data_IF_451790557178
#
_entry.id   IF_451790557178
#
_cell.length_a   1.000
_cell.length_b   1.000
_cell.length_c   1.000
_cell.angle_alpha   90.00
_cell.angle_beta   90.00
_cell.angle_gamma   90.00
#
_symmetry.space_group_name_H-M   'P 1'
#
loop_
_entity.id
_entity.type
_entity.pdbx_description
1 polymer ?
#
# COMPACT_ATOMS: atom_id res chain seq x y z
N UNK A 1 35.02 -9.58 -52.40
CA UNK A 1 33.23 -9.68 -52.09
C UNK A 1 32.84 -9.83 -51.26
N UNK A 2 31.45 -8.96 -50.97
CA UNK A 2 30.85 -8.98 -49.47
C UNK A 2 30.63 -9.21 -47.58
N UNK A 3 30.72 -8.11 -47.22
CA UNK A 3 30.64 -7.94 -45.83
C UNK A 3 29.09 -8.36 -45.79
N UNK A 4 29.34 -9.34 -44.47
CA UNK A 4 27.92 -9.77 -44.15
C UNK A 4 28.59 -9.32 -41.92
N UNK A 5 27.83 -7.60 -42.23
CA UNK A 5 27.52 -7.52 -40.69
C UNK A 5 26.06 -7.92 -40.55
N UNK A 6 26.05 -8.58 -38.95
CA UNK A 6 24.47 -9.44 -38.70
C UNK A 6 24.09 -7.86 -38.09
N UNK A 7 22.88 -7.97 -38.75
CA UNK A 7 22.14 -6.37 -38.21
C UNK A 7 21.13 -6.88 -36.60
N UNK A 8 21.29 -6.00 -35.96
CA UNK A 8 20.68 -5.87 -35.08
C UNK A 8 18.98 -6.29 -35.16
N UNK A 9 18.16 -7.12 -34.50
CA UNK A 9 17.03 -7.26 -34.77
C UNK A 9 15.46 -6.29 -34.51
N UNK A 10 15.01 -5.96 -35.08
CA UNK A 10 14.02 -4.77 -34.74
C UNK A 10 12.90 -4.97 -33.79
N UNK A 11 12.72 -3.38 -33.19
CA UNK A 11 12.62 -3.40 -32.01
C UNK A 11 11.12 -3.83 -31.26
N UNK A 12 10.55 -4.41 -30.23
CA UNK A 12 9.49 -4.10 -29.39
C UNK A 12 9.68 -3.01 -28.43
N UNK A 13 9.35 -1.91 -28.49
CA UNK A 13 8.51 -1.02 -27.77
C UNK A 13 7.60 -1.88 -26.85
N UNK A 14 7.67 -1.86 -25.64
CA UNK A 14 6.81 -2.50 -24.56
C UNK A 14 6.66 -1.22 -24.16
N UNK A 15 6.64 0.34 -24.67
CA UNK A 15 5.86 1.06 -23.59
C UNK A 15 4.46 1.62 -24.15
N UNK A 16 3.83 0.71 -23.72
CA UNK A 16 2.08 0.48 -24.17
C UNK A 16 1.43 -0.38 -23.30
N UNK A 17 1.43 0.33 -21.65
CA UNK A 17 -0.38 -0.19 -21.10
C UNK A 17 0.07 0.65 -19.86
N UNK A 18 1.11 0.87 -18.92
CA UNK A 18 1.57 0.83 -17.92
C UNK A 18 1.29 2.47 -17.41
N UNK A 19 1.74 3.59 -18.60
CA UNK A 19 2.31 5.42 -18.57
C UNK A 19 0.86 5.62 -19.03
N UNK A 20 -0.06 4.95 -19.72
CA UNK A 20 -1.39 6.11 -19.99
C UNK A 20 -2.85 5.61 -18.89
N UNK A 21 -2.12 4.99 -18.33
CA UNK A 21 -3.19 4.85 -16.58
C UNK A 21 -2.51 5.76 -15.75
N UNK A 22 -1.41 6.53 -15.81
CA UNK A 22 -0.70 7.63 -15.15
C UNK A 22 -1.61 9.12 -15.74
N UNK A 23 -1.65 9.25 -16.69
CA UNK A 23 -2.13 10.39 -16.96
C UNK A 23 -3.42 10.69 -17.24
N UNK A 24 -4.32 9.79 -17.39
CA UNK A 24 -5.99 9.94 -17.32
C UNK A 24 -6.42 9.95 -15.74
N UNK A 25 -6.16 10.09 -14.71
CA UNK A 25 -6.80 9.95 -13.59
C UNK A 25 -6.39 11.13 -12.77
N UNK A 26 -6.00 12.73 -13.16
CA UNK A 26 -5.99 13.71 -12.95
C UNK A 26 -7.14 14.52 -12.68
N UNK A 27 -8.32 13.99 -12.73
CA UNK A 27 -9.76 14.92 -12.54
C UNK A 27 -9.68 14.82 -10.91
N UNK A 28 -9.40 15.48 -10.22
CA UNK A 28 -9.93 15.95 -8.81
C UNK A 28 -10.34 14.82 -7.73
N UNK A 29 -9.50 13.94 -7.39
CA UNK A 29 -8.69 13.30 -6.24
C UNK A 29 -8.21 13.93 -5.62
N UNK A 30 -9.05 14.50 -4.49
CA UNK A 30 -8.47 15.48 -3.24
C UNK A 30 -7.43 14.05 -2.93
N UNK A 31 -6.15 14.74 -2.38
CA UNK A 31 -4.88 13.99 -2.55
C UNK A 31 -4.55 13.16 -1.33
N UNK A 32 -6.09 12.70 -0.88
CA UNK A 32 -6.24 11.72 0.55
C UNK A 32 -5.42 10.45 0.27
N UNK A 33 -4.20 10.25 1.39
CA UNK A 33 -3.51 9.23 1.83
C UNK A 33 -4.42 8.76 3.15
N UNK A 34 -5.03 7.99 2.82
CA UNK A 34 -5.12 7.13 4.47
C UNK A 34 -4.15 6.09 5.27
N UNK A 35 -3.75 6.33 6.60
CA UNK A 35 -2.53 5.78 7.25
C UNK A 35 -3.22 5.30 8.06
N UNK A 36 -2.65 3.81 8.92
CA UNK A 36 -2.80 3.57 9.71
C UNK A 36 -2.39 4.76 10.91
N UNK A 37 -3.38 4.91 12.13
CA UNK A 37 -2.89 5.39 13.13
C UNK A 37 -2.18 4.90 14.06
N UNK A 38 -0.91 5.16 14.21
CA UNK A 38 0.13 4.03 14.82
C UNK A 38 -0.64 4.02 16.50
N UNK A 39 -0.96 5.15 17.17
CA UNK A 39 -1.11 5.01 18.44
C UNK A 39 -2.30 4.08 18.90
N UNK A 40 -3.29 4.28 18.22
CA UNK A 40 -4.97 3.00 18.13
C UNK A 40 -4.27 2.07 17.62
N UNK A 41 -3.35 1.71 16.58
CA UNK A 41 -3.26 0.20 16.39
C UNK A 41 -2.36 -0.17 17.56
N UNK A 42 -1.25 -0.01 18.14
CA UNK A 42 -0.61 0.04 18.92
C UNK A 42 -1.54 -0.43 20.40
N UNK A 43 -2.26 0.52 20.78
CA UNK A 43 -3.47 0.38 21.71
C UNK A 43 -4.39 -0.76 21.41
N UNK A 44 -4.67 -0.99 20.51
CA UNK A 44 -5.69 -2.32 20.19
C UNK A 44 -4.88 -3.47 20.30
N UNK A 45 -3.50 -3.50 19.47
CA UNK A 45 -3.01 -4.82 19.82
C UNK A 45 -2.49 -5.03 21.18
N UNK A 46 -2.13 -3.94 22.02
CA UNK A 46 -1.96 -4.21 23.94
C UNK A 46 -3.00 -4.72 24.37
N UNK A 47 -4.20 -4.46 23.61
CA UNK A 47 -5.41 -4.77 24.60
C UNK A 47 -5.93 -6.19 24.03
N UNK A 48 -5.52 -6.60 23.12
CA UNK A 48 -6.09 -7.85 22.22
C UNK A 48 -4.41 -8.92 22.49
N UNK A 49 -3.74 -8.03 23.52
CA UNK A 49 -2.29 -9.60 23.29
C UNK A 49 -1.69 -9.29 22.70
N UNK A 50 -1.58 -8.72 21.35
CA UNK A 50 -1.09 -9.13 20.01
C UNK A 50 0.11 -8.10 19.56
N UNK A 51 1.64 -9.72 19.00
CA UNK A 51 2.10 -8.82 19.26
C UNK A 51 2.48 -8.81 17.33
N UNK A 52 3.53 -7.89 16.86
CA UNK A 52 3.40 -7.89 14.93
C UNK A 52 3.32 -8.81 14.47
N UNK A 53 4.25 -10.15 15.03
CA UNK A 53 4.08 -11.39 13.91
C UNK A 53 2.72 -12.19 14.40
N UNK A 54 1.77 -11.69 15.31
CA UNK A 54 0.70 -12.65 15.18
C UNK A 54 -0.16 -11.71 13.78
N UNK A 55 -0.61 -10.45 14.48
CA UNK A 55 -1.11 -9.53 13.53
C UNK A 55 -0.78 -9.63 11.91
N UNK A 56 0.75 -10.02 11.69
CA UNK A 56 1.06 -10.30 10.45
C UNK A 56 0.57 -11.57 10.05
N UNK A 57 0.41 -12.88 10.98
CA UNK A 57 -0.52 -14.31 10.96
C UNK A 57 -2.09 -14.10 10.55
N UNK A 58 -2.66 -12.94 11.05
CA UNK A 58 -3.86 -12.77 11.02
C UNK A 58 -3.98 -12.27 9.71
N UNK A 59 -3.36 -11.25 9.33
CA UNK A 59 -3.71 -10.67 8.48
C UNK A 59 -2.86 -11.04 7.18
N UNK A 60 -2.15 -12.11 7.17
CA UNK A 60 -1.64 -13.08 6.03
C UNK A 60 -0.43 -11.56 5.36
N UNK A 61 -0.23 -10.89 5.73
CA UNK A 61 0.89 -9.99 6.15
C UNK A 61 2.29 -10.02 5.93
N UNK A 62 3.41 -9.54 5.73
CA UNK A 62 4.32 -9.93 6.64
C UNK A 62 4.94 -8.74 7.12
N UNK A 63 5.46 -9.35 8.43
CA UNK A 63 5.50 -8.45 9.55
C UNK A 63 6.58 -7.45 9.42
N UNK A 64 7.23 -7.53 8.40
CA UNK A 64 8.28 -6.02 7.94
C UNK A 64 7.10 -5.06 7.00
N UNK A 65 5.89 -5.33 6.34
CA UNK A 65 4.88 -4.73 6.03
C UNK A 65 3.97 -4.24 7.00
N UNK A 66 3.78 -4.84 8.43
CA UNK A 66 2.87 -4.07 9.66
C UNK A 66 3.75 -3.17 10.11
N UNK A 67 5.07 -3.41 10.26
CA UNK A 67 6.25 -2.63 11.21
C UNK A 67 6.33 -1.34 10.05
N UNK A 68 6.10 -1.10 8.32
CA UNK A 68 5.97 -0.17 7.32
C UNK A 68 4.45 0.55 8.12
N UNK A 69 3.67 -0.38 8.34
CA UNK A 69 1.74 0.21 8.81
C UNK A 69 2.00 1.22 10.02
N UNK A 70 2.44 0.14 11.14
CA UNK A 70 2.19 0.43 12.35
C UNK A 70 3.24 1.99 12.37
N UNK A 71 4.13 2.23 11.65
CA UNK A 71 5.34 3.78 11.60
C UNK A 71 4.89 4.53 11.05
N UNK A 72 3.63 4.42 9.74
CA UNK A 72 3.08 5.27 9.22
C UNK A 72 3.94 5.70 7.78
N UNK A 73 4.80 5.01 7.77
CA UNK A 73 6.02 4.99 6.15
C UNK A 73 4.68 4.65 5.21
N UNK A 74 3.86 3.35 5.26
CA UNK A 74 3.15 2.87 4.33
C UNK A 74 1.64 3.09 4.18
N UNK A 75 1.06 3.34 3.22
CA UNK A 75 -0.77 3.56 3.12
C UNK A 75 -1.40 2.07 3.20
N UNK A 76 -2.22 1.49 3.56
CA UNK A 76 -2.85 0.57 3.10
C UNK A 76 -3.72 0.18 2.37
N UNK A 77 -3.47 -0.63 1.25
CA UNK A 77 -4.73 -0.31 -0.03
C UNK A 77 -6.45 -0.70 0.84
N UNK A 78 -7.04 -0.82 -0.11
CA UNK A 78 -8.74 -0.34 0.90
C UNK A 78 -8.81 -1.70 1.11
N UNK A 79 -8.37 -2.88 0.61
CA UNK A 79 -8.67 -4.56 1.10
C UNK A 79 -7.53 -4.64 2.29
N UNK A 80 -6.41 -4.31 2.15
CA UNK A 80 -5.43 -4.26 3.77
C UNK A 80 -6.46 -3.69 5.02
N UNK A 81 -7.16 -2.79 4.70
CA UNK A 81 -7.97 -1.71 5.50
C UNK A 81 -8.83 -2.71 6.31
N UNK A 82 -9.81 -3.37 5.38
CA UNK A 82 -10.59 -4.40 6.27
C UNK A 82 -9.83 -5.21 6.79
N UNK A 83 -8.65 -5.61 6.57
CA UNK A 83 -8.05 -7.25 7.08
C UNK A 83 -7.83 -6.46 8.23
N UNK A 84 -7.26 -5.66 8.26
CA UNK A 84 -7.05 -4.95 9.90
C UNK A 84 -7.93 -4.44 10.75
N UNK A 85 -8.63 -4.21 10.10
CA UNK A 85 -10.68 -4.06 11.00
C UNK A 85 -11.02 -5.26 11.65
N UNK A 86 -11.10 -6.66 10.32
CA UNK A 86 -11.22 -7.67 11.25
C UNK A 86 -10.02 -8.41 11.95
N UNK A 87 -8.60 -7.88 11.88
CA UNK A 87 -7.53 -8.63 12.83
C UNK A 87 -7.43 -7.79 14.65
N UNK A 88 -8.02 -6.63 14.00
CA UNK A 88 -7.79 -5.77 15.34
C UNK A 88 -9.36 -5.41 16.32
N UNK A 89 -10.63 -6.38 15.69
CA UNK A 89 -11.80 -5.99 15.93
C UNK A 89 -12.11 -4.52 16.12
N UNK A 90 -11.83 -4.09 15.04
CA UNK A 90 -12.77 -1.90 14.97
C UNK A 90 -14.06 -2.46 13.95
N UNK A 91 -14.73 -2.07 14.27
CA UNK A 91 -15.85 -1.19 13.54
C UNK A 91 -15.78 -0.13 12.92
N UNK A 92 -14.72 1.10 13.52
CA UNK A 92 -15.50 2.02 12.92
C UNK A 92 -13.92 2.70 12.50
N UNK A 93 -13.59 3.50 11.24
CA UNK A 93 -12.59 3.76 10.18
C UNK A 93 -12.03 4.79 11.16
N UNK A 94 -12.50 5.56 11.66
CA UNK A 94 -11.60 6.64 12.46
C UNK A 94 -10.37 6.09 13.97
N UNK A 95 -11.14 4.84 13.60
CA UNK A 95 -10.53 4.24 15.69
C UNK A 95 -9.52 3.90 15.05
N UNK A 96 -9.05 3.89 13.69
CA UNK A 96 -7.53 2.83 13.06
C UNK A 96 -6.92 3.64 12.06
N UNK A 97 -7.90 4.68 11.50
CA UNK A 97 -7.18 5.30 10.60
C UNK A 97 -7.31 6.64 10.32
N UNK A 98 -6.62 6.79 9.69
CA UNK A 98 -6.38 8.86 9.94
C UNK A 98 -6.26 9.13 8.20
N UNK A 99 -6.68 10.20 7.97
CA UNK A 99 -6.97 10.97 6.44
C UNK A 99 -6.00 12.24 6.54
N UNK A 100 -4.93 11.52 5.49
CA UNK A 100 -3.80 12.90 5.51
C UNK A 100 -4.29 13.62 4.19
N UNK A 101 -3.73 15.10 4.11
CA UNK A 101 -4.12 15.57 2.80
C UNK A 101 -2.58 15.87 2.24
N UNK A 102 -2.08 15.62 1.00
CA UNK A 102 -0.56 16.00 1.06
C UNK A 102 -0.53 17.89 0.32
N UNK A 103 -1.00 18.05 1.10
CA UNK A 103 -1.00 20.08 0.33
C UNK A 103 -0.23 20.67 1.19
N UNK A 104 0.77 20.15 2.29
CA UNK A 104 0.90 20.66 3.24
C UNK A 104 2.89 20.43 3.11
#
# INVERSE_FOLDING_TARGET
MRRSACAPAPGRSLRTASRIRRENMAGRRSLRKVKVNPYAAWRRMDVLHLTQNELARLTGLTSGYISLLLSGRRCPSPEKRRLLQEALGVSEFDDLFIVVNLDE
#
